data_IF_016172456513
#
_entry.id   IF_016172456513
#
_cell.length_a   1.000
_cell.length_b   1.000
_cell.length_c   1.000
_cell.angle_alpha   90.00
_cell.angle_beta   90.00
_cell.angle_gamma   90.00
#
_symmetry.space_group_name_H-M   'P 1'
#
loop_
_entity.id
_entity.type
_entity.pdbx_description
1 polymer ?
#
# COMPACT_ATOMS: atom_id res chain seq x y z
N UNK A 1 5.90 -4.45 24.59
CA UNK A 1 5.11 -3.90 23.64
C UNK A 1 6.25 -5.06 22.64
N UNK A 2 5.44 -5.50 21.49
CA UNK A 2 6.31 -6.57 20.55
C UNK A 2 6.53 -5.53 19.38
N UNK A 3 7.26 -5.46 18.66
CA UNK A 3 8.19 -4.84 17.41
C UNK A 3 6.89 -4.63 16.24
N UNK A 4 6.03 -5.69 16.17
CA UNK A 4 4.87 -5.96 15.40
C UNK A 4 3.58 -4.86 15.85
N UNK A 5 3.36 -4.93 16.60
CA UNK A 5 2.62 -4.06 18.46
C UNK A 5 2.87 -2.34 17.10
N UNK A 6 4.13 -1.88 16.59
CA UNK A 6 4.32 -0.38 16.53
C UNK A 6 3.56 -0.57 15.05
N UNK A 7 4.04 -1.37 14.15
CA UNK A 7 3.43 -1.38 12.83
C UNK A 7 2.17 -1.53 12.77
N UNK A 8 1.38 -2.65 13.52
CA UNK A 8 0.13 -2.82 13.27
C UNK A 8 -0.67 -1.34 13.88
N UNK A 9 -0.14 -0.82 14.72
CA UNK A 9 -1.05 0.76 14.93
C UNK A 9 -0.80 1.55 14.08
N UNK A 10 0.37 1.81 13.71
CA UNK A 10 0.84 3.09 12.54
C UNK A 10 -0.27 2.33 11.32
N UNK A 11 -0.16 1.21 10.60
CA UNK A 11 -1.57 0.63 10.02
C UNK A 11 -2.89 0.49 10.29
N UNK A 12 -3.17 0.62 11.21
CA UNK A 12 -4.68 1.33 11.54
C UNK A 12 -4.94 2.37 11.41
N UNK A 13 -4.14 3.50 11.99
CA UNK A 13 -4.28 4.84 11.81
C UNK A 13 -4.21 5.16 10.26
N UNK A 14 -3.27 4.52 9.54
CA UNK A 14 -2.69 4.79 8.02
C UNK A 14 -4.18 4.09 6.65
N UNK A 15 -4.50 3.12 7.35
CA UNK A 15 -5.48 2.51 6.83
C UNK A 15 -6.54 3.07 6.86
N UNK A 16 -6.77 4.17 7.83
CA UNK A 16 -8.08 5.29 7.48
C UNK A 16 -8.08 6.76 6.59
N UNK A 17 -7.00 7.06 6.39
CA UNK A 17 -6.38 8.13 5.77
C UNK A 17 -6.25 7.57 4.38
N UNK A 18 -6.20 6.41 4.28
CA UNK A 18 -6.11 5.36 2.57
C UNK A 18 -7.53 5.35 2.52
N UNK A 19 -8.17 4.66 2.89
CA UNK A 19 -9.51 4.69 2.60
C UNK A 19 -10.09 5.81 2.41
N UNK A 20 -10.24 6.84 2.92
CA UNK A 20 -10.57 8.48 3.02
C UNK A 20 -10.04 8.84 0.79
N UNK A 21 -8.61 8.45 0.99
CA UNK A 21 -8.53 8.86 -0.60
C UNK A 21 -8.78 7.72 -1.74
N UNK A 22 -9.09 6.38 -1.29
CA UNK A 22 -9.56 5.67 -2.07
C UNK A 22 -11.29 5.46 -2.27
N UNK A 23 -11.97 6.05 -1.42
CA UNK A 23 -13.01 6.71 -1.17
C UNK A 23 -13.48 7.59 -2.50
N UNK A 24 -12.44 8.91 -2.86
CA UNK A 24 -12.95 9.31 -3.99
C UNK A 24 -12.41 9.09 -5.14
N UNK A 25 -11.83 7.73 -5.17
CA UNK A 25 -11.24 6.92 -6.51
C UNK A 25 -12.71 7.29 -7.41
N UNK A 26 -12.90 8.01 -8.99
CA UNK A 26 -14.06 7.92 -9.79
C UNK A 26 -14.42 7.20 -10.64
N UNK A 27 -15.46 5.97 -10.40
CA UNK A 27 -15.37 4.84 -11.31
C UNK A 27 -15.61 5.30 -12.73
N UNK A 28 -15.54 6.19 -12.81
CA UNK A 28 -15.72 6.60 -14.57
C UNK A 28 -14.37 6.49 -14.94
N UNK A 29 -13.80 7.16 -14.60
CA UNK A 29 -11.75 7.22 -14.94
C UNK A 29 -11.34 6.66 -14.57
N UNK A 30 -11.23 5.13 -14.28
CA UNK A 30 -10.36 4.01 -13.50
C UNK A 30 -9.13 3.72 -14.84
N UNK A 31 -9.15 4.33 -16.30
CA UNK A 31 -8.48 3.73 -17.19
C UNK A 31 -7.58 5.15 -17.33
N UNK A 32 -8.06 5.89 -16.59
CA UNK A 32 -7.40 7.57 -16.92
C UNK A 32 -5.81 7.64 -16.59
N UNK A 33 -4.97 8.02 -17.11
CA UNK A 33 -3.50 8.25 -16.96
C UNK A 33 -2.82 9.77 -17.36
N UNK A 34 -1.85 10.30 -16.53
CA UNK A 34 -1.57 11.59 -16.69
C UNK A 34 -0.30 11.63 -17.69
N UNK A 35 0.14 10.04 -17.90
CA UNK A 35 1.15 9.95 -18.81
C UNK A 35 0.90 8.56 -18.87
N UNK A 36 1.69 7.79 -20.42
CA UNK A 36 1.35 6.71 -20.93
C UNK A 36 2.26 5.85 -20.63
N UNK A 37 3.20 6.15 -19.95
CA UNK A 37 4.35 5.27 -18.85
C UNK A 37 3.76 5.16 -17.37
N UNK A 38 2.98 6.12 -17.13
CA UNK A 38 2.06 5.89 -15.65
C UNK A 38 0.90 4.57 -15.52
N UNK A 39 1.02 4.35 -14.39
CA UNK A 39 -0.13 3.47 -14.26
C UNK A 39 -1.51 4.40 -14.37
N UNK A 40 -2.33 3.52 -14.96
CA UNK A 40 -4.04 4.50 -15.06
C UNK A 40 -4.62 4.79 -13.46
N UNK A 41 -5.42 5.15 -12.99
CA UNK A 41 -5.96 5.45 -11.61
C UNK A 41 -6.44 4.52 -11.46
N UNK A 42 -6.98 3.05 -12.06
CA UNK A 42 -7.20 2.29 -11.49
C UNK A 42 -6.09 1.09 -10.78
N UNK A 43 -5.08 1.00 -11.60
CA UNK A 43 -4.30 0.50 -11.58
C UNK A 43 -3.25 0.93 -10.29
N UNK A 44 -3.36 2.27 -10.24
CA UNK A 44 -2.76 2.83 -9.14
C UNK A 44 -3.61 2.51 -7.66
N UNK A 45 -5.03 2.90 -7.78
CA UNK A 45 -5.76 2.76 -6.73
C UNK A 45 -5.90 0.90 -6.22
N UNK A 46 -5.64 0.21 -7.29
CA UNK A 46 -6.10 -1.45 -6.85
C UNK A 46 -4.44 -1.84 -6.51
N UNK A 47 -3.37 -0.90 -6.69
CA UNK A 47 -1.85 -1.27 -6.10
C UNK A 47 -1.69 -1.39 -4.53
N UNK A 48 -2.25 0.21 -4.35
CA UNK A 48 -2.49 0.70 -3.15
C UNK A 48 -3.53 0.03 -2.20
N UNK A 49 -4.44 -0.89 -2.71
CA UNK A 49 -5.31 -1.32 -1.73
C UNK A 49 -4.81 -3.00 -1.52
N UNK A 50 -3.87 -3.29 -2.56
CA UNK A 50 -2.90 -4.80 -2.55
C UNK A 50 -2.02 -4.88 -1.75
N UNK A 51 -1.31 -3.87 -1.74
CA UNK A 51 0.25 -3.69 -0.56
C UNK A 51 -0.02 -4.63 0.40
N UNK A 52 -0.67 -4.23 1.35
CA UNK A 52 -0.71 -4.25 2.87
C UNK A 52 -0.91 -6.20 2.97
N UNK A 53 -1.55 -6.81 1.87
CA UNK A 53 -1.25 -8.27 1.99
C UNK A 53 -0.20 -8.97 1.14
N UNK A 54 0.07 -8.18 0.22
CA UNK A 54 1.18 -8.98 -0.84
C UNK A 54 2.67 -8.99 0.17
N UNK A 55 2.78 -7.49 0.40
CA UNK A 55 3.96 -7.48 0.98
C UNK A 55 4.33 -7.92 2.11
N UNK A 56 3.11 -8.46 3.21
CA UNK A 56 3.22 -8.85 4.62
C UNK A 56 3.31 -10.16 4.09
N UNK A 57 2.57 -10.77 2.96
CA UNK A 57 2.77 -12.40 3.20
C UNK A 57 4.50 -12.74 1.91
N UNK A 58 4.87 -11.94 1.50
CA UNK A 58 5.93 -11.94 1.42
C UNK A 58 7.08 -11.54 2.13
N UNK A 59 6.78 -10.88 2.88
CA UNK A 59 7.72 -11.00 4.99
C UNK A 59 7.87 -12.16 5.29
N UNK A 60 6.90 -13.37 4.76
CA UNK A 60 6.76 -14.60 6.00
C UNK A 60 7.93 -15.58 5.50
N UNK A 61 7.96 -15.50 4.31
CA UNK A 61 9.77 -16.46 4.23
C UNK A 61 10.78 -15.55 3.86
N UNK A 62 12.06 -16.69 5.07
CA UNK A 62 12.98 -16.05 4.65
C UNK A 62 13.98 -14.97 3.48
N UNK A 63 13.32 -15.66 2.39
CA UNK A 63 13.58 -15.86 1.24
C UNK A 63 12.44 -15.64 -0.19
N UNK A 64 12.14 -14.07 -0.52
CA UNK A 64 10.96 -14.36 -1.78
C UNK A 64 11.71 -13.83 -3.02
N UNK A 65 11.10 -14.76 -4.11
CA UNK A 65 11.18 -14.65 -5.41
C UNK A 65 10.43 -13.53 -5.95
N UNK A 66 11.30 -12.10 -6.32
CA UNK A 66 10.83 -11.17 -7.23
C UNK A 66 10.02 -11.64 -8.54
N UNK A 67 8.54 -11.44 -8.09
CA UNK A 67 7.30 -12.04 -9.60
C UNK A 67 7.58 -10.93 -10.66
N UNK A 68 7.42 -11.45 -11.84
CA UNK A 68 7.11 -10.30 -13.11
C UNK A 68 6.28 -9.35 -12.59
N UNK A 69 6.07 -8.13 -12.67
CA UNK A 69 5.70 -6.98 -12.66
C UNK A 69 4.76 -6.56 -13.36
N UNK A 70 3.40 -7.19 -13.03
CA UNK A 70 1.87 -6.71 -13.56
C UNK A 70 1.28 -6.23 -12.75
N UNK A 71 0.56 -5.10 -13.29
CA UNK A 71 -0.94 -4.35 -12.53
C UNK A 71 -1.97 -4.43 -13.18
N UNK A 72 -3.28 -5.27 -12.83
CA UNK A 72 -4.46 -5.09 -13.43
C UNK A 72 -5.10 -3.82 -13.17
N UNK A 73 -6.17 -3.73 -14.36
CA UNK A 73 -7.06 -2.83 -14.11
C UNK A 73 -8.47 -3.47 -12.97
N UNK A 74 -8.83 -2.54 -12.13
CA UNK A 74 -10.20 -2.72 -11.35
C UNK A 74 -11.32 -2.83 -12.54
N UNK A 75 -11.56 -3.88 -12.22
CA UNK A 75 -13.38 -3.55 -13.08
C UNK A 75 -14.40 -2.40 -12.41
N UNK A 76 -14.14 -2.26 -11.31
CA UNK A 76 -15.11 -0.89 -10.55
C UNK A 76 -14.26 -0.14 -9.03
N UNK A 77 -15.15 0.65 -8.76
CA UNK A 77 -14.45 0.77 -7.64
C UNK A 77 -14.65 0.69 -6.12
N UNK A 78 -15.65 -0.13 -6.46
CA UNK A 78 -15.95 -1.28 -5.13
C UNK A 78 -14.97 -2.22 -5.15
N UNK A 79 -14.30 -2.54 -6.37
CA UNK A 79 -13.54 -3.99 -6.27
C UNK A 79 -12.05 -3.25 -5.67
N UNK A 80 -11.61 -2.35 -5.82
CA UNK A 80 -10.69 -1.20 -4.98
C UNK A 80 -10.44 -1.57 -3.28
N UNK A 81 -12.12 -0.94 -3.30
CA UNK A 81 -12.39 -0.60 -1.81
C UNK A 81 -12.60 -2.06 -1.05
N UNK A 82 -12.96 -3.26 -1.43
CA UNK A 82 -13.10 -4.63 -1.15
C UNK A 82 -11.69 -5.02 -0.87
N UNK A 83 -10.91 -4.77 -2.06
CA UNK A 83 -9.26 -5.51 -1.94
C UNK A 83 -9.07 -5.04 -0.72
N UNK A 84 -9.19 -3.58 -0.22
CA UNK A 84 -8.10 -3.15 0.62
C UNK A 84 -8.50 -3.35 1.94
N UNK A 85 -9.93 -3.50 2.02
CA UNK A 85 -10.33 -4.09 3.53
C UNK A 85 -9.72 -5.18 3.63
N UNK A 86 -10.20 -6.23 2.66
CA UNK A 86 -9.55 -7.79 2.81
C UNK A 86 -7.70 -7.82 2.65
N UNK A 87 -7.19 -7.19 2.24
CA UNK A 87 -5.42 -6.83 2.31
C UNK A 87 -5.23 -6.07 3.36
N UNK A 88 -5.92 -5.28 4.37
CA UNK A 88 -5.79 -4.85 5.37
C UNK A 88 -6.20 -6.19 6.43
N UNK A 89 -7.08 -7.01 6.76
CA UNK A 89 -7.07 -7.70 7.44
C UNK A 89 -6.42 -8.75 7.51
N UNK A 90 -5.88 -9.47 5.90
CA UNK A 90 -5.22 -10.30 5.74
C UNK A 90 -3.18 -9.89 6.26
N UNK A 91 -3.02 -8.92 5.79
CA UNK A 91 -1.78 -7.93 6.68
C UNK A 91 -1.52 -8.58 8.05
N UNK A 92 -3.14 -7.60 8.84
CA UNK A 92 -2.65 -7.91 10.39
C UNK A 92 -2.31 -8.70 10.87
N UNK A 93 -3.60 -10.13 10.21
CA UNK A 93 -3.51 -11.49 10.90
C UNK A 93 -1.92 -12.16 10.92
N UNK A 94 -0.71 -11.63 9.38
CA UNK A 94 0.24 -12.02 9.12
C UNK A 94 1.26 -11.76 10.15
N UNK A 95 1.30 -10.20 10.29
CA UNK A 95 1.84 -9.48 11.19
C UNK A 95 1.63 -9.81 12.45
N UNK A 96 0.72 -10.17 12.77
CA UNK A 96 0.22 -10.37 14.34
C UNK A 96 0.43 -11.83 14.91
N UNK A 97 1.26 -12.55 14.07
CA UNK A 97 1.82 -14.09 14.27
C UNK A 97 3.55 -14.03 14.10
N UNK A 98 3.89 -12.92 13.46
CA UNK A 98 5.78 -12.55 13.83
C UNK A 98 5.75 -12.04 14.53
N UNK A 99 6.78 -12.49 15.47
CA UNK A 99 7.02 -12.69 16.58
C UNK A 99 8.69 -11.48 16.34
N UNK A 100 9.28 -11.38 17.44
CA UNK A 100 10.57 -9.92 17.19
C UNK A 100 11.36 -10.96 17.01
N UNK A 101 11.72 -12.21 16.99
CA UNK A 101 13.09 -12.71 16.84
C UNK A 101 12.92 -13.05 15.08
N UNK A 102 11.52 -13.02 14.50
CA UNK A 102 11.23 -13.29 13.39
C UNK A 102 11.27 -11.95 12.33
N UNK A 103 11.00 -11.10 12.72
CA UNK A 103 11.05 -9.53 12.45
C UNK A 103 12.82 -9.14 12.66
N UNK A 104 13.69 -9.39 13.39
CA UNK A 104 14.96 -8.70 13.49
C UNK A 104 15.21 -9.54 12.39
N UNK A 105 15.34 -10.74 11.92
CA UNK A 105 15.60 -11.80 11.19
C UNK A 105 16.22 -11.29 9.42
N UNK A 106 16.97 -11.94 8.89
CA UNK A 106 17.39 -11.72 7.78
C UNK A 106 16.39 -11.87 6.43
N UNK A 107 15.95 -11.02 6.00
CA UNK A 107 15.15 -11.32 4.47
C UNK A 107 15.71 -10.89 3.72
N UNK A 108 15.55 -12.06 2.03
CA UNK A 108 16.72 -11.44 0.85
C UNK A 108 15.09 -11.65 0.17
N UNK A 109 15.00 -10.79 -0.60
CA UNK A 109 15.06 -10.71 -2.06
C UNK A 109 15.93 -11.39 -3.24
N UNK A 110 14.95 -12.43 -4.17
CA UNK A 110 15.99 -12.76 -5.24
C UNK A 110 15.34 -12.47 -6.25
N UNK A 111 16.40 -12.93 -7.66
CA UNK A 111 15.72 -12.88 -8.91
C UNK A 111 16.32 -14.34 -9.45
N UNK A 112 15.75 -15.16 -10.23
CA UNK A 112 16.80 -16.04 -11.42
C UNK A 112 17.82 -16.42 -10.19
N UNK A 113 17.87 -16.91 -8.51
CA UNK A 113 18.95 -17.62 -8.02
C UNK A 113 19.98 -16.40 -8.16
N UNK A 114 19.76 -15.22 -8.34
CA UNK A 114 20.52 -13.76 -7.61
C UNK A 114 20.04 -12.74 -6.32
N UNK A 115 20.62 -12.79 -5.01
CA UNK A 115 20.05 -11.90 -4.02
C UNK A 115 20.42 -10.65 -4.89
N UNK A 116 19.37 -9.66 -4.66
CA UNK A 116 18.91 -8.35 -5.43
C UNK A 116 19.02 -7.55 -3.87
N UNK A 117 18.93 -8.00 -2.45
CA UNK A 117 18.53 -7.18 -1.65
C UNK A 117 18.70 -8.04 -0.60
N UNK A 118 18.99 -7.92 0.71
CA UNK A 118 19.49 -8.95 2.07
C UNK A 118 19.46 -7.77 3.42
N UNK A 119 18.20 -7.51 3.94
CA UNK A 119 17.84 -6.61 4.97
C UNK A 119 16.92 -7.16 6.20
N UNK A 120 16.74 -6.94 7.33
CA UNK A 120 16.11 -7.14 8.66
C UNK A 120 14.78 -7.14 8.14
N UNK A 121 14.04 -8.04 8.18
CA UNK A 121 12.56 -8.34 7.84
C UNK A 121 11.71 -6.94 8.13
N UNK A 122 12.09 -6.41 9.44
CA UNK A 122 11.36 -5.23 9.53
C UNK A 122 11.89 -3.94 9.38
N UNK A 123 13.09 -3.70 8.70
CA UNK A 123 13.11 -3.15 7.75
C UNK A 123 12.96 -3.19 6.05
N UNK A 124 12.47 -4.18 5.62
CA UNK A 124 11.57 -4.88 4.51
C UNK A 124 9.93 -3.87 4.50
N UNK A 125 9.78 -4.40 6.04
CA UNK A 125 7.96 -4.29 6.20
C UNK A 125 8.03 -2.17 6.29
N UNK A 126 8.95 -2.04 6.81
CA UNK A 126 8.90 -0.18 7.06
C UNK A 126 9.29 0.32 5.74
N UNK A 127 9.88 -0.27 4.66
CA UNK A 127 10.16 0.59 3.67
C UNK A 127 9.34 -0.10 2.29
N UNK A 128 8.99 -1.49 2.21
CA UNK A 128 8.20 -1.65 1.42
C UNK A 128 6.55 -1.88 1.45
N UNK A 129 6.34 -2.10 2.52
CA UNK A 129 4.95 -2.18 3.38
C UNK A 129 4.53 -0.43 3.44
N UNK A 130 5.67 0.08 4.51
CA UNK A 130 4.94 1.71 5.18
C UNK A 130 4.65 2.27 4.04
N UNK A 131 6.51 3.15 3.71
CA UNK A 131 7.03 3.95 3.13
C UNK A 131 6.13 4.16 1.73
N UNK A 132 6.09 2.65 1.18
CA UNK A 132 5.72 2.69 -0.62
C UNK A 132 4.36 2.79 -0.20
N UNK A 133 3.51 2.69 0.41
CA UNK A 133 1.88 3.17 0.45
C UNK A 133 1.93 4.24 0.54
N UNK A 134 2.73 4.77 1.70
CA UNK A 134 2.52 6.77 1.65
C UNK A 134 2.76 7.29 0.47
N UNK A 135 3.36 6.31 -0.38
CA UNK A 135 4.56 7.25 -1.52
C UNK A 135 3.41 7.63 -2.58
N UNK A 136 2.83 5.77 -2.80
CA UNK A 136 1.78 5.77 -4.14
C UNK A 136 0.01 6.63 -3.48
N UNK A 137 -0.16 6.29 -2.29
CA UNK A 137 -0.98 7.38 -2.12
C UNK A 137 -1.22 8.73 -1.99
N UNK A 138 0.43 9.24 -1.86
CA UNK A 138 0.75 10.67 -2.29
C UNK A 138 0.55 10.64 -3.90
N UNK A 139 1.26 9.71 -5.00
CA UNK A 139 0.90 9.98 -5.87
C UNK A 139 -0.43 9.79 -6.44
N UNK A 140 -1.63 8.89 -5.66
CA UNK A 140 -3.13 8.97 -6.36
C UNK A 140 -3.64 10.69 -5.86
N UNK A 141 -3.54 10.76 -4.68
CA UNK A 141 -3.63 12.57 -4.49
C UNK A 141 -3.33 13.67 -6.00
N UNK A 142 -2.67 13.58 -6.38
CA UNK A 142 -2.16 14.30 -7.45
C UNK A 142 -2.77 13.72 -8.32
N UNK A 143 -3.07 12.22 -8.90
CA UNK A 143 -4.27 11.72 -9.58
C UNK A 143 -5.46 12.47 -9.52
N UNK A 144 -6.09 12.48 -8.46
CA UNK A 144 -7.34 12.85 -7.98
C UNK A 144 -7.68 14.56 -7.95
N UNK A 145 -6.34 15.31 -8.11
CA UNK A 145 -6.44 16.70 -8.21
C UNK A 145 -6.19 16.84 -10.31
N UNK A 146 -5.30 16.28 -10.19
CA UNK A 146 -5.80 16.64 -11.76
C UNK A 146 -6.81 16.01 -12.83
N UNK A 147 -7.79 15.15 -11.54
CA UNK A 147 -9.36 15.00 -12.03
C UNK A 147 -10.70 15.70 -11.63
N UNK A 148 -9.76 17.28 -11.24
CA UNK A 148 -10.67 17.86 -10.30
C UNK A 148 -11.69 17.31 -9.62
N UNK A 149 -11.10 15.66 -8.61
CA UNK A 149 -12.07 15.44 -7.69
C UNK A 149 -11.49 16.20 -6.19
N UNK A 150 -12.12 16.28 -5.36
CA UNK A 150 -11.62 17.40 -4.14
C UNK A 150 -11.08 16.16 -3.22
N UNK A 151 -9.69 16.57 -2.69
CA UNK A 151 -8.79 15.47 -2.68
C UNK A 151 -8.68 15.94 -0.58
N UNK A 152 -8.99 14.74 0.11
CA UNK A 152 -9.46 14.62 1.68
C UNK A 152 -7.86 15.10 1.90
N UNK A 153 -7.98 15.32 3.66
CA UNK A 153 -6.69 15.97 3.75
C UNK A 153 -5.86 14.27 4.42
N UNK A 154 -4.68 14.86 4.83
CA UNK A 154 -3.95 13.24 4.57
C UNK A 154 -3.54 13.52 5.63
N UNK A 155 -1.96 14.31 5.88
CA UNK A 155 -1.08 14.77 6.92
C UNK A 155 -1.79 16.03 7.45
N UNK A 156 -2.32 17.17 6.77
CA UNK A 156 -2.79 18.47 7.34
C UNK A 156 -3.63 18.06 6.16
N UNK A 157 -3.65 20.22 6.21
CA UNK A 157 -5.36 20.92 5.38
C UNK A 157 -4.74 20.80 4.20
N UNK A 158 -5.95 20.14 3.05
CA UNK A 158 -5.82 20.00 1.82
C UNK A 158 -6.91 21.52 1.23
N UNK A 159 -6.80 21.84 0.06
CA UNK A 159 -7.16 22.71 -0.37
C UNK A 159 -8.82 22.59 -0.27
N UNK A 160 -9.09 21.48 0.17
CA UNK A 160 -10.50 20.97 -0.35
C UNK A 160 -11.19 20.66 1.68
N UNK A 161 -10.62 20.38 2.14
CA UNK A 161 -10.31 19.91 4.00
C UNK A 161 -9.62 20.70 4.72
N UNK A 162 -10.18 21.36 5.65
CA UNK A 162 -9.23 21.61 7.03
C UNK A 162 -9.76 20.99 7.57
N UNK A 163 -8.89 19.72 8.36
CA UNK A 163 -9.31 19.11 9.92
C UNK A 163 -9.54 19.79 11.09
N UNK A 164 -9.12 21.12 11.13
CA UNK A 164 -8.79 22.06 12.59
C UNK A 164 -9.40 23.56 12.06
N UNK A 165 -10.39 23.53 11.34
CA UNK A 165 -11.34 24.13 11.26
C UNK A 165 -13.16 23.77 12.04
#
# INVERSE_FOLDING_TARGET
MRLADSILMEMDQEAQTTKRVLDRVPGDKLTWKPHAKSFSLGQLALHIASVPASVTAAAVPDTFEAPGFSQAEPRNRQEVLDTFSQSLASAKDTLAKMDDAHLVSMWSLTRNGKTLMSIPRIAFLRSILMNHLYHHRGQLSVYLRMLEVPVPSIYGPSADENPFA
#
